data_IF_084028650459
#
_entry.id   IF_084028650459
#
_cell.length_a   1.000
_cell.length_b   1.000
_cell.length_c   1.000
_cell.angle_alpha   90.00
_cell.angle_beta   90.00
_cell.angle_gamma   90.00
#
_symmetry.space_group_name_H-M   'P 1'
#
loop_
_entity.id
_entity.type
_entity.pdbx_description
1 polymer ?
#
# COMPACT_ATOMS: atom_id res chain seq x y z
N UNK A 1 -17.20 -4.00 -8.16
CA UNK A 1 -16.37 -4.32 -7.91
C UNK A 1 -15.43 -4.10 -6.36
N UNK A 2 -14.82 -5.06 -5.56
CA UNK A 2 -14.17 -4.60 -4.22
C UNK A 2 -12.96 -4.96 -4.08
N UNK A 3 -11.96 -4.04 -3.73
CA UNK A 3 -10.46 -4.50 -3.75
C UNK A 3 -9.77 -4.63 -2.67
N UNK A 4 -9.49 -6.00 -1.72
CA UNK A 4 -8.91 -6.12 -0.66
C UNK A 4 -7.23 -5.67 -1.08
N UNK A 5 -6.51 -4.86 -0.22
CA UNK A 5 -5.44 -4.58 -0.09
C UNK A 5 -4.40 -4.81 1.08
N UNK A 6 -3.71 -5.75 1.22
CA UNK A 6 -3.06 -6.18 2.39
C UNK A 6 -1.64 -5.53 2.02
N UNK A 7 -0.91 -5.50 2.88
CA UNK A 7 0.32 -4.86 3.26
C UNK A 7 1.03 -5.82 3.86
N UNK A 8 2.36 -6.29 2.67
CA UNK A 8 3.20 -7.24 3.17
C UNK A 8 3.94 -7.39 4.71
N UNK A 9 4.49 -8.19 5.37
CA UNK A 9 4.86 -8.68 6.59
C UNK A 9 6.16 -7.85 6.61
N UNK A 10 6.83 -7.52 7.40
CA UNK A 10 7.51 -6.74 8.05
C UNK A 10 8.79 -8.32 8.21
N UNK A 11 10.00 -8.57 7.19
CA UNK A 11 10.69 -9.50 7.98
C UNK A 11 11.66 -9.24 8.94
N UNK A 12 11.97 -10.57 9.65
CA UNK A 12 12.78 -10.55 10.65
C UNK A 12 14.74 -10.47 10.78
N UNK A 13 14.43 -9.52 9.58
CA UNK A 13 16.17 -9.39 9.17
C UNK A 13 16.96 -8.69 10.19
N UNK A 14 17.65 -8.85 11.18
CA UNK A 14 18.39 -8.21 11.64
C UNK A 14 19.29 -7.17 11.34
N UNK A 15 18.72 -5.91 11.61
CA UNK A 15 19.41 -4.81 10.71
C UNK A 15 20.85 -4.51 11.33
N UNK A 16 21.90 -4.04 10.90
CA UNK A 16 23.00 -3.34 11.76
C UNK A 16 22.90 -1.65 12.47
N UNK A 17 23.33 -1.59 13.25
CA UNK A 17 22.74 -0.37 14.13
C UNK A 17 23.22 1.09 13.19
N UNK A 18 24.16 0.49 12.56
CA UNK A 18 24.92 1.75 11.44
C UNK A 18 24.99 0.98 9.89
N UNK A 19 24.98 1.80 8.88
CA UNK A 19 24.92 1.63 7.88
C UNK A 19 25.55 2.64 6.63
N UNK A 20 26.47 2.47 6.19
CA UNK A 20 26.87 3.54 5.10
C UNK A 20 25.27 4.01 4.06
N UNK A 21 25.51 5.28 3.01
CA UNK A 21 24.63 5.51 2.91
C UNK A 21 24.53 5.02 1.57
N UNK A 22 24.69 4.12 0.33
CA UNK A 22 25.19 3.14 -0.25
C UNK A 22 24.26 1.63 0.29
N UNK A 23 24.63 1.58 1.11
CA UNK A 23 24.22 0.19 1.89
C UNK A 23 22.61 0.30 2.48
N UNK A 24 22.26 1.47 2.64
CA UNK A 24 20.95 1.56 3.44
C UNK A 24 20.12 1.34 2.69
N UNK A 25 19.95 1.74 1.23
CA UNK A 25 18.86 1.38 -0.28
C UNK A 25 19.02 0.13 -0.17
N UNK A 26 20.52 -1.16 -0.12
CA UNK A 26 20.47 -2.12 -0.20
C UNK A 26 19.57 -3.05 1.24
N UNK A 27 20.09 -2.59 2.25
CA UNK A 27 19.57 -3.16 2.98
C UNK A 27 18.19 -2.97 3.00
N UNK A 28 17.42 -2.11 3.04
CA UNK A 28 15.62 -2.05 2.39
C UNK A 28 15.14 -2.99 1.84
N UNK A 29 15.92 -2.86 0.27
CA UNK A 29 15.50 -3.81 -0.53
C UNK A 29 15.40 -5.42 -0.23
N UNK A 30 17.02 -5.75 0.62
CA UNK A 30 17.37 -7.56 0.94
C UNK A 30 15.89 -7.64 2.05
N UNK A 31 15.48 -6.85 2.65
CA UNK A 31 14.33 -7.07 3.60
C UNK A 31 12.96 -7.22 2.95
N UNK A 32 12.83 -6.93 1.58
CA UNK A 32 11.21 -7.17 0.49
C UNK A 32 11.84 -8.55 -0.01
N UNK A 33 12.71 -9.34 0.19
CA UNK A 33 13.28 -10.59 -0.20
C UNK A 33 13.50 -11.58 1.03
N UNK A 34 13.20 -11.34 1.82
CA UNK A 34 13.25 -12.13 3.12
C UNK A 34 11.62 -12.20 3.58
N UNK A 35 11.22 -13.77 4.40
CA UNK A 35 10.53 -14.41 4.56
C UNK A 35 9.63 -13.02 6.00
N UNK A 36 8.35 -12.87 5.43
CA UNK A 36 7.69 -12.59 6.58
C UNK A 36 7.97 -12.28 7.93
N UNK A 37 7.52 -11.81 9.14
CA UNK A 37 7.37 -12.38 10.23
C UNK A 37 6.27 -13.46 10.73
N UNK A 38 5.76 -13.21 12.12
CA UNK A 38 4.77 -14.23 12.14
C UNK A 38 3.23 -13.31 11.95
N UNK A 39 2.57 -13.66 11.12
CA UNK A 39 1.45 -13.17 10.77
C UNK A 39 0.58 -12.52 11.72
N UNK A 40 0.02 -11.24 11.69
CA UNK A 40 -0.11 -10.54 12.71
C UNK A 40 -1.93 -10.32 11.96
N UNK A 41 -2.76 -10.90 12.44
CA UNK A 41 -4.19 -10.56 11.52
C UNK A 41 -4.77 -12.25 11.32
N UNK A 42 -6.13 -11.55 10.00
CA UNK A 42 -6.96 -12.31 10.78
C UNK A 42 -6.83 -13.43 9.05
N UNK A 43 -6.65 -14.34 8.60
CA UNK A 43 -6.55 -15.00 7.71
C UNK A 43 -7.93 -14.23 6.70
N UNK A 44 -7.83 -14.42 5.63
CA UNK A 44 -8.58 -13.76 4.46
C UNK A 44 -9.53 -14.78 3.11
N UNK A 45 -10.29 -15.45 3.59
CA UNK A 45 -10.81 -16.06 2.63
C UNK A 45 -10.79 -15.61 0.68
N UNK A 46 -9.82 -16.54 -0.25
CA UNK A 46 -9.86 -15.91 -0.80
C UNK A 46 -11.27 -15.77 -1.93
N UNK A 47 -12.19 -16.91 -1.57
CA UNK A 47 -13.38 -17.50 -2.16
C UNK A 47 -14.05 -17.18 -3.88
N UNK A 48 -12.93 -17.45 -4.35
CA UNK A 48 -12.74 -17.74 -6.09
C UNK A 48 -12.10 -16.39 -6.67
N UNK A 49 -11.66 -15.79 -5.75
CA UNK A 49 -11.34 -14.06 -5.87
C UNK A 49 -9.84 -14.29 -6.28
N UNK A 50 -9.38 -13.53 -7.55
CA UNK A 50 -7.87 -13.28 -8.06
C UNK A 50 -7.03 -13.01 -6.73
N UNK A 51 -6.33 -13.46 -6.76
CA UNK A 51 -4.75 -12.93 -5.84
C UNK A 51 -3.45 -12.53 -6.40
N UNK A 52 -3.27 -10.94 -6.41
CA UNK A 52 -2.57 -10.70 -6.79
C UNK A 52 -1.42 -10.13 -6.18
N UNK A 53 -0.02 -10.71 -6.42
CA UNK A 53 1.12 -10.58 -5.47
C UNK A 53 2.10 -10.18 -5.95
N UNK A 54 2.73 -9.17 -4.92
CA UNK A 54 4.35 -8.38 -5.43
C UNK A 54 5.26 -9.88 -5.74
N UNK A 55 5.91 -9.34 -6.83
CA UNK A 55 7.05 -10.88 -6.86
C UNK A 55 7.83 -10.73 -5.79
N UNK A 56 8.16 -9.96 -4.59
CA UNK A 56 8.86 -10.13 -3.40
C UNK A 56 8.79 -11.24 -2.47
N UNK A 57 10.27 -11.87 -1.92
CA UNK A 57 9.82 -12.70 -1.07
C UNK A 57 8.89 -12.42 0.33
N UNK A 58 8.80 -11.48 0.73
CA UNK A 58 7.86 -10.85 1.92
C UNK A 58 6.37 -11.27 1.43
N UNK A 59 5.88 -10.63 0.12
CA UNK A 59 4.53 -10.05 -0.13
C UNK A 59 3.93 -11.77 -0.73
N UNK A 60 5.08 -12.36 -1.41
CA UNK A 60 4.48 -14.21 -1.59
C UNK A 60 4.12 -14.51 0.24
N UNK A 61 5.28 -14.65 0.86
CA UNK A 61 4.94 -15.39 2.21
C UNK A 61 3.83 -14.70 2.90
N UNK A 62 3.66 -13.49 3.06
CA UNK A 62 2.11 -13.12 3.48
C UNK A 62 1.28 -13.27 2.99
N UNK A 63 0.81 -13.47 1.91
CA UNK A 63 -0.09 -14.26 0.72
C UNK A 63 -0.09 -15.71 1.23
N UNK A 64 1.19 -16.48 1.54
CA UNK A 64 0.40 -17.94 1.37
C UNK A 64 0.00 -17.75 3.41
N UNK A 65 0.38 -17.00 3.85
CA UNK A 65 0.17 -16.95 5.61
C UNK A 65 -1.45 -16.87 5.44
N UNK A 66 -1.61 -15.88 5.12
CA UNK A 66 -2.87 -14.99 5.22
C UNK A 66 -4.62 -15.39 4.46
N UNK A 67 -3.68 -16.25 3.03
CA UNK A 67 -4.54 -16.23 1.82
C UNK A 67 -3.87 -18.06 1.12
N UNK A 68 -4.24 -19.06 2.49
CA UNK A 68 -3.56 -20.14 2.05
C UNK A 68 -4.16 -21.06 0.77
N UNK A 69 -5.80 -20.77 0.32
CA UNK A 69 -5.96 -21.44 -0.23
C UNK A 69 -5.97 -20.28 -1.65
N UNK A 70 -5.62 -19.53 -1.93
CA UNK A 70 -5.75 -18.49 -2.82
C UNK A 70 -4.57 -18.63 -3.80
N UNK A 71 -5.06 -18.61 -5.61
CA UNK A 71 -4.53 -18.64 -6.34
C UNK A 71 -3.41 -17.75 -6.54
N UNK A 72 -2.37 -17.90 -6.29
CA UNK A 72 -1.50 -16.31 -6.09
C UNK A 72 -0.99 -15.96 -7.80
N UNK A 73 -1.24 -14.93 -7.89
CA UNK A 73 -0.53 -14.42 -9.52
C UNK A 73 0.19 -13.52 -9.18
N UNK A 74 1.88 -13.79 -9.56
CA UNK A 74 2.78 -12.99 -9.34
C UNK A 74 2.17 -11.83 -10.29
N UNK A 75 2.33 -10.14 -9.76
CA UNK A 75 2.75 -9.27 -10.57
C UNK A 75 3.76 -8.09 -10.32
N UNK A 76 4.37 -7.84 -11.44
CA UNK A 76 5.33 -6.82 -11.15
C UNK A 76 4.71 -5.47 -10.73
N UNK A 77 3.66 -4.54 -11.43
CA UNK A 77 3.72 -3.39 -10.77
C UNK A 77 3.17 -3.27 -9.22
N UNK A 78 2.67 -4.64 -8.79
CA UNK A 78 2.88 -4.30 -7.22
C UNK A 78 4.10 -4.40 -6.07
N UNK A 79 4.92 -4.68 -7.41
CA UNK A 79 6.47 -4.36 -6.43
C UNK A 79 6.99 -3.04 -5.87
N UNK A 80 7.23 -2.71 -4.58
CA UNK A 80 7.67 -1.75 -4.41
C UNK A 80 8.13 -0.85 -4.94
N UNK A 81 7.96 0.37 -4.52
CA UNK A 81 8.94 1.53 -4.96
C UNK A 81 10.27 1.77 -4.37
N UNK A 82 11.66 1.56 -5.01
CA UNK A 82 13.12 1.74 -4.63
C UNK A 82 12.80 3.00 -4.42
N UNK A 83 13.44 3.11 -3.10
CA UNK A 83 14.46 4.09 -2.69
C UNK A 83 15.47 4.78 -3.15
N UNK A 84 15.32 6.30 -3.38
CA UNK A 84 16.19 6.92 -3.85
C UNK A 84 17.65 6.90 -3.26
N UNK A 85 18.58 6.53 -3.78
CA UNK A 85 19.99 6.40 -2.67
C UNK A 85 20.16 7.83 -1.86
N UNK A 86 20.80 7.30 -0.92
CA UNK A 86 21.68 8.82 -0.22
C UNK A 86 23.29 8.30 -1.00
N UNK A 87 23.51 9.72 -0.70
CA UNK A 87 25.06 10.21 -0.74
C UNK A 87 25.32 10.45 0.90
N UNK A 88 27.09 9.80 0.51
CA UNK A 88 27.28 10.23 2.45
C UNK A 88 27.97 9.22 3.23
N UNK A 89 28.43 9.75 3.94
CA UNK A 89 28.93 8.68 5.20
C UNK A 89 28.00 7.25 5.93
N UNK A 90 28.55 6.50 6.83
CA UNK A 90 27.75 5.75 7.82
C UNK A 90 26.99 6.78 9.15
N UNK A 91 25.78 6.52 8.74
CA UNK A 91 25.03 6.97 9.91
C UNK A 91 23.96 5.79 10.51
N UNK A 92 23.71 6.56 12.21
CA UNK A 92 22.70 5.00 12.61
C UNK A 92 21.66 5.06 11.76
N UNK A 93 20.50 4.29 11.80
CA UNK A 93 19.58 3.55 10.94
C UNK A 93 18.34 4.55 11.49
N UNK A 94 18.40 4.56 12.87
CA UNK A 94 17.02 5.81 12.96
C UNK A 94 17.19 6.97 12.14
N UNK A 95 18.58 7.51 12.02
CA UNK A 95 18.74 8.79 11.25
C UNK A 95 18.49 8.34 9.86
N UNK A 96 18.79 7.20 9.08
CA UNK A 96 18.66 7.30 8.02
C UNK A 96 16.75 7.11 7.42
N UNK A 97 16.27 6.51 8.59
CA UNK A 97 14.85 6.78 8.83
C UNK A 97 14.24 7.93 8.60
N UNK A 98 14.58 8.64 9.67
CA UNK A 98 14.44 10.22 9.78
C UNK A 98 14.35 10.99 8.38
N UNK A 99 15.65 10.59 7.49
CA UNK A 99 15.79 11.01 6.47
C UNK A 99 15.22 10.85 5.60
N UNK A 100 14.53 9.39 4.87
CA UNK A 100 13.80 8.97 4.01
C UNK A 100 12.52 9.20 4.54
N UNK A 101 12.18 10.05 5.59
CA UNK A 101 10.82 10.26 5.88
C UNK A 101 11.16 11.87 5.82
N UNK A 102 11.52 12.83 5.69
CA UNK A 102 12.01 14.20 5.70
C UNK A 102 12.05 14.47 4.12
N UNK A 103 12.96 13.11 3.05
CA UNK A 103 13.16 13.31 1.93
C UNK A 103 11.60 13.50 1.24
N UNK A 104 10.81 12.14 1.87
CA UNK A 104 9.35 11.48 1.35
C UNK A 104 8.56 12.94 1.85
N UNK A 105 8.17 14.32 2.49
CA UNK A 105 7.16 15.29 2.77
C UNK A 105 7.93 16.21 1.58
N UNK A 106 8.90 15.83 0.67
CA UNK A 106 9.32 16.85 -0.68
C UNK A 106 9.35 15.97 -1.89
N UNK A 107 8.54 14.95 -1.50
CA UNK A 107 8.48 14.13 -2.90
C UNK A 107 10.01 12.88 -3.54
N UNK A 108 10.79 13.25 -2.69
CA UNK A 108 12.32 13.38 -2.91
C UNK A 108 13.07 11.49 -2.57
N UNK A 109 12.05 10.67 -1.95
CA UNK A 109 12.57 9.62 -1.51
C UNK A 109 11.95 8.51 -2.23
N UNK A 110 11.74 8.26 -3.07
CA UNK A 110 11.32 7.29 -4.26
C UNK A 110 12.55 7.66 -4.97
N UNK A 111 12.86 6.15 -5.92
CA UNK A 111 13.88 6.51 -6.87
C UNK A 111 13.02 6.45 -8.40
N UNK A 112 11.61 5.90 -8.24
CA UNK A 112 10.50 6.38 -8.92
C UNK A 112 10.13 7.34 -9.19
N UNK A 113 9.81 8.26 -10.17
CA UNK A 113 8.81 9.82 -10.07
C UNK A 113 7.39 9.49 -9.69
N UNK A 114 7.05 10.69 -9.28
CA UNK A 114 5.72 9.89 -8.66
C UNK A 114 4.57 10.47 -10.02
N UNK A 115 4.85 10.75 -11.53
CA UNK A 115 4.04 10.50 -12.26
C UNK A 115 4.08 9.48 -13.05
N UNK A 116 5.60 8.37 -12.69
CA UNK A 116 5.78 7.04 -13.39
C UNK A 116 4.53 6.10 -12.10
N UNK A 117 5.13 6.04 -10.70
CA UNK A 117 4.57 5.77 -10.15
C UNK A 117 2.70 5.45 -10.08
N UNK A 118 2.44 6.88 -10.89
CA UNK A 118 1.29 7.25 -11.11
C UNK A 118 0.64 5.94 -12.14
N UNK A 119 1.72 6.16 -13.76
CA UNK A 119 0.90 5.74 -14.25
C UNK A 119 1.29 4.16 -14.17
N UNK A 120 2.13 3.91 -14.17
CA UNK A 120 2.30 2.07 -13.23
C UNK A 120 0.98 1.56 -12.37
N UNK A 121 0.17 2.85 -11.65
CA UNK A 121 -0.68 2.51 -10.45
C UNK A 121 -2.01 2.20 -11.75
N UNK A 122 -2.31 3.50 -12.44
CA UNK A 122 -3.25 3.48 -13.21
C UNK A 122 -3.22 2.34 -14.29
N UNK A 123 -2.56 2.43 -14.82
CA UNK A 123 -2.21 1.06 -15.84
C UNK A 123 -3.03 -0.46 -15.29
N UNK A 124 -2.48 -0.45 -14.16
CA UNK A 124 -2.91 -1.62 -13.17
C UNK A 124 -4.49 -2.14 -12.71
N UNK A 125 -4.46 -0.71 -12.52
CA UNK A 125 -6.05 -0.37 -12.34
C UNK A 125 -7.01 -0.70 -13.55
N UNK A 126 -6.58 0.14 -14.23
CA UNK A 126 -7.68 -0.19 -15.81
C UNK A 126 -7.60 -1.88 -15.77
N UNK A 127 -6.72 -2.22 -15.92
CA UNK A 127 -6.46 -4.00 -16.03
C UNK A 127 -7.68 -4.52 -15.10
N UNK A 128 -7.55 -4.28 -13.75
CA UNK A 128 -8.65 -4.72 -12.78
C UNK A 128 -9.77 -4.27 -12.78
N UNK A 129 -10.19 -3.23 -13.80
CA UNK A 129 -11.29 -2.63 -14.30
C UNK A 129 -12.32 -3.16 -14.95
N UNK A 130 -11.53 -3.42 -15.84
CA UNK A 130 -11.71 -4.13 -17.50
C UNK A 130 -11.94 -5.70 -17.30
N UNK A 131 -11.48 -6.57 -16.05
CA UNK A 131 -12.09 -7.34 -15.47
C UNK A 131 -13.49 -7.59 -14.93
N UNK A 132 -13.75 -6.92 -13.87
CA UNK A 132 -14.75 -6.64 -13.20
C UNK A 132 -15.05 -7.45 -11.95
N UNK A 133 -13.86 -8.20 -11.72
CA UNK A 133 -13.78 -8.71 -10.48
C UNK A 133 -13.48 -8.74 -9.57
N UNK A 134 -14.11 -8.91 -8.30
CA UNK A 134 -13.35 -8.76 -7.05
C UNK A 134 -11.74 -9.53 -6.87
N UNK A 135 -11.28 -8.41 -6.34
CA UNK A 135 -9.72 -9.18 -6.24
C UNK A 135 -8.97 -8.82 -4.65
N UNK A 136 -7.66 -9.83 -4.42
CA UNK A 136 -7.07 -9.37 -2.89
C UNK A 136 -5.36 -9.03 -3.97
N UNK A 137 -5.15 -7.46 -3.01
CA UNK A 137 -3.91 -7.61 -3.75
C UNK A 137 -2.84 -7.34 -2.90
N UNK A 138 -1.52 -8.08 -2.60
CA UNK A 138 -0.36 -7.96 -1.76
C UNK A 138 0.63 -7.29 -2.35
N UNK A 139 0.91 -6.12 -1.35
CA UNK A 139 2.14 -5.16 -2.19
C UNK A 139 2.92 -4.26 -0.76
N UNK A 140 3.25 -3.69 -1.13
CA UNK A 140 4.32 -3.38 -0.08
C UNK A 140 3.51 -1.78 0.61
N UNK A 141 4.35 -0.84 1.33
CA UNK A 141 3.78 -0.07 2.14
C UNK A 141 3.84 1.53 1.14
N UNK A 142 5.39 1.57 0.13
CA UNK A 142 5.06 2.74 -0.91
C UNK A 142 3.99 1.98 -1.54
N UNK A 143 4.15 1.60 -2.52
CA UNK A 143 3.43 0.85 -3.37
C UNK A 143 1.88 0.68 -3.48
N UNK A 144 1.51 0.81 -2.43
CA UNK A 144 0.05 0.53 -1.75
C UNK A 144 0.05 1.71 -1.46
N UNK A 145 0.57 2.84 -1.04
CA UNK A 145 0.27 4.24 -1.15
C UNK A 145 -0.39 5.42 -2.48
N UNK A 146 0.57 4.74 -2.94
CA UNK A 146 0.16 5.13 -4.88
C UNK A 146 -0.68 4.24 -5.33
N UNK A 147 -1.03 2.90 -5.11
CA UNK A 147 -2.26 2.52 -5.74
C UNK A 147 -3.58 3.07 -4.84
N UNK A 148 -3.45 3.75 -3.50
CA UNK A 148 -4.84 4.35 -2.92
C UNK A 148 -4.80 5.81 -3.46
N UNK A 149 -3.69 6.39 -3.68
CA UNK A 149 -3.58 7.41 -4.22
C UNK A 149 -4.49 7.23 -5.71
N UNK A 150 -3.84 6.55 -6.60
CA UNK A 150 -4.43 6.13 -8.24
C UNK A 150 -6.14 5.83 -7.47
N UNK A 151 -6.37 4.79 -6.71
CA UNK A 151 -8.14 4.46 -6.93
C UNK A 151 -8.83 5.25 -6.20
N UNK A 152 -8.57 6.89 -5.12
CA UNK A 152 -9.49 7.66 -5.29
C UNK A 152 -9.69 7.94 -6.10
N UNK A 153 -8.87 8.52 -7.57
CA UNK A 153 -9.03 9.15 -8.80
C UNK A 153 -9.96 8.30 -9.66
N UNK A 154 -9.97 7.18 -9.48
CA UNK A 154 -10.75 5.90 -10.15
C UNK A 154 -11.91 6.17 -9.28
N UNK A 155 -12.46 6.54 -8.27
CA UNK A 155 -13.91 6.89 -7.73
C UNK A 155 -14.30 5.87 -6.55
N UNK A 156 -12.72 5.22 -6.00
CA UNK A 156 -12.77 4.14 -5.18
C UNK A 156 -12.41 5.18 -4.04
N UNK A 157 -13.47 4.27 -2.96
CA UNK A 157 -13.23 4.99 -1.31
C UNK A 157 -12.43 4.10 -0.86
N UNK A 158 -11.30 4.50 0.08
CA UNK A 158 -10.56 4.00 0.81
C UNK A 158 -11.06 3.87 2.26
N UNK A 159 -11.49 2.55 2.77
CA UNK A 159 -11.82 2.11 4.40
C UNK A 159 -10.22 2.00 4.85
N UNK A 160 -10.05 3.17 6.18
CA UNK A 160 -9.26 2.59 6.57
C UNK A 160 -9.32 2.66 7.99
N UNK A 161 -8.55 1.88 9.14
CA UNK A 161 -9.09 1.41 10.04
C UNK A 161 -8.32 2.13 11.39
N UNK A 162 -7.15 3.03 10.92
CA UNK A 162 -5.95 3.82 11.71
C UNK A 162 -5.36 5.52 10.95
N UNK A 163 -5.08 6.09 11.74
CA UNK A 163 -4.08 7.11 11.52
C UNK A 163 -2.76 6.67 11.63
N UNK A 164 -1.95 7.05 10.23
CA UNK A 164 -0.65 6.84 10.01
C UNK A 164 -0.15 6.30 8.71
N UNK A 165 1.08 5.97 9.15
CA UNK A 165 1.62 4.42 7.89
C UNK A 165 1.04 3.86 7.47
N UNK A 166 1.15 2.96 6.75
CA UNK A 166 0.69 1.88 6.20
C UNK A 166 1.75 0.48 7.30
N UNK A 167 0.83 0.04 7.60
CA UNK A 167 1.46 -0.81 8.72
C UNK A 167 1.54 -2.26 7.73
N UNK A 168 2.92 -2.89 8.55
CA UNK A 168 2.78 -4.67 8.49
C UNK A 168 1.55 -5.14 8.73
N UNK A 169 1.27 -6.13 7.66
CA UNK A 169 -0.32 -7.32 7.64
C UNK A 169 -1.43 -5.91 7.53
N UNK A 170 -1.03 -4.81 7.49
CA UNK A 170 -2.42 -4.14 7.62
C UNK A 170 -3.38 -4.26 6.17
N UNK A 171 -4.58 -4.58 6.70
CA UNK A 171 -5.36 -5.01 5.67
C UNK A 171 -6.57 -3.89 4.75
N UNK A 172 -6.84 -3.40 3.60
CA UNK A 172 -7.54 -1.80 3.54
C UNK A 172 -8.39 -2.73 2.85
N UNK A 173 -9.54 -2.24 2.86
CA UNK A 173 -10.91 -2.41 2.06
C UNK A 173 -11.21 -1.06 0.94
N UNK A 174 -11.19 -1.65 -0.35
CA UNK A 174 -11.68 -0.51 -1.28
C UNK A 174 -12.99 -0.96 -2.30
N UNK A 175 -14.01 0.11 -2.24
CA UNK A 175 -15.13 -0.40 -3.29
C UNK A 175 -15.10 0.95 -3.93
N UNK A 176 -16.41 0.67 -5.04
CA UNK A 176 -16.47 2.38 -5.63
C UNK A 176 -17.81 2.70 -4.66
N UNK A 177 -17.81 4.13 -4.64
CA UNK A 177 -18.45 5.16 -4.41
C UNK A 177 -20.34 4.65 -4.46
N UNK A 178 -20.49 4.10 -5.41
CA UNK A 178 -21.76 4.07 -5.66
C UNK A 178 -22.32 2.50 -4.68
N UNK A 179 -21.58 1.86 -5.02
CA UNK A 179 -22.20 0.72 -3.78
C UNK A 179 -22.23 1.19 -2.88
N UNK A 180 -21.28 1.83 -2.10
CA UNK A 180 -21.12 2.09 -0.56
C UNK A 180 -21.47 3.14 0.34
N UNK A 181 -22.32 4.19 -0.06
CA UNK A 181 -22.39 5.26 0.09
C UNK A 181 -24.15 5.45 1.50
N UNK A 182 -24.44 3.99 1.94
CA UNK A 182 -25.20 3.77 2.73
C UNK A 182 -24.45 3.78 4.44
N UNK A 183 -22.90 3.47 4.26
CA UNK A 183 -22.48 3.79 5.75
C UNK A 183 -21.49 4.70 5.70
N UNK A 184 -20.47 5.23 4.80
CA UNK A 184 -19.37 6.06 5.23
C UNK A 184 -19.43 7.60 5.61
N UNK A 185 -20.59 7.36 6.97
CA UNK A 185 -20.54 9.05 7.22
C UNK A 185 -19.60 9.50 8.40
N UNK A 186 -18.50 8.93 8.63
CA UNK A 186 -17.73 9.37 9.47
C UNK A 186 -16.25 9.72 8.89
N UNK A 187 -15.53 9.02 8.19
CA UNK A 187 -14.57 8.53 8.15
C UNK A 187 -14.25 9.82 6.48
N UNK A 188 -15.02 9.48 5.51
CA UNK A 188 -15.22 10.21 4.27
C UNK A 188 -14.61 11.74 4.44
N UNK A 189 -14.95 12.31 5.25
CA UNK A 189 -14.84 13.52 5.22
C UNK A 189 -13.78 13.94 5.68
N UNK A 190 -13.09 13.08 6.61
CA UNK A 190 -11.50 13.98 6.79
C UNK A 190 -10.75 13.31 5.83
N UNK A 191 -10.74 12.28 5.16
CA UNK A 191 -9.85 12.20 4.13
C UNK A 191 -10.47 12.16 2.37
N UNK A 192 -11.21 12.63 1.91
CA UNK A 192 -11.70 12.97 0.79
C UNK A 192 -12.63 14.29 1.05
N UNK A 193 -11.83 15.47 0.16
CA UNK A 193 -12.76 16.60 0.63
C UNK A 193 -14.00 16.73 -1.04
N UNK A 194 -13.45 15.95 -1.99
CA UNK A 194 -14.34 15.67 -2.75
C UNK A 194 -15.95 15.20 -2.90
N UNK A 195 -15.95 14.56 -2.14
CA UNK A 195 -17.10 13.38 -1.36
C UNK A 195 -18.43 13.82 -1.69
N UNK A 196 -19.44 13.82 -2.16
CA UNK A 196 -20.57 15.27 -2.47
C UNK A 196 -21.74 15.03 -1.48
N UNK A 197 -21.44 13.48 -1.20
CA UNK A 197 -21.92 13.46 0.00
C UNK A 197 -21.93 14.48 1.41
N UNK A 198 -20.79 14.87 1.85
CA UNK A 198 -20.30 15.09 2.93
C UNK A 198 -20.76 16.92 2.64
N UNK A 199 -20.78 17.38 1.08
CA UNK A 199 -21.38 18.81 0.94
C UNK A 199 -22.62 18.97 1.47
N UNK A 200 -23.20 17.86 0.92
CA UNK A 200 -24.96 18.07 1.51
C UNK A 200 -25.25 18.29 2.54
N UNK A 201 -24.69 16.89 3.25
CA UNK A 201 -24.75 17.41 4.99
C UNK A 201 -24.43 18.88 5.64
N UNK A 202 -23.62 19.09 5.02
CA UNK A 202 -22.54 20.51 6.11
C UNK A 202 -23.64 21.66 5.14
N UNK A 203 -24.43 21.42 3.89
CA UNK A 203 -25.45 22.71 3.77
C UNK A 203 -26.37 22.52 4.52
N UNK A 204 -26.96 21.19 4.75
CA UNK A 204 -28.28 21.24 5.51
C UNK A 204 -28.17 21.33 7.44
N UNK A 205 -27.18 21.45 7.77
CA UNK A 205 -26.53 21.47 9.20
C UNK A 205 -26.37 23.26 9.39
N UNK A 206 -26.52 23.86 8.64
CA UNK A 206 -26.85 25.73 8.30
C UNK A 206 -27.72 25.81 7.97
N UNK A 207 -28.63 25.60 7.93
CA UNK A 207 -30.32 25.73 7.78
C UNK A 207 -31.03 25.53 8.92
#
# INVERSE_FOLDING_TARGET
MRIWIICSGETALALPPRAAAAEYAALCDKRLDGPAGEAQGHTVAANGRCVYVSPRAAARDTAEKLIPNGAHQPEPLLDEIPLRPFEGGTLPLWLWRFLVWLRGLFGLAAAESRRESRRKADEFIDRLEKRGEDCVLVSHPRRIAALCDALRVHGYCVQRTGLGGIKPFEQLLLSRRDEHCGGCAHNCLLSNPGCSIGRDKAARAKR
#
